data_IF_570924461996
#
_entry.id   IF_570924461996
#
_cell.length_a   1.000
_cell.length_b   1.000
_cell.length_c   1.000
_cell.angle_alpha   90.00
_cell.angle_beta   90.00
_cell.angle_gamma   90.00
#
_symmetry.space_group_name_H-M   'P 1'
#
loop_
_entity.id
_entity.type
_entity.pdbx_description
1 polymer ?
#
# COMPACT_ATOMS: atom_id res chain seq x y z
N UNK A 1 11.50 4.13 -0.72
CA UNK A 1 12.51 4.78 0.02
C UNK A 1 12.28 5.99 1.22
N UNK A 2 11.16 6.90 1.18
CA UNK A 2 11.46 8.06 1.83
C UNK A 2 10.51 7.58 2.71
N UNK A 3 9.41 7.04 3.00
CA UNK A 3 8.49 6.34 3.98
C UNK A 3 9.43 5.44 4.87
N UNK A 4 9.98 4.45 3.99
CA UNK A 4 10.99 3.45 4.91
C UNK A 4 12.05 3.90 5.69
N UNK A 5 12.44 5.46 5.27
CA UNK A 5 13.39 5.84 5.96
C UNK A 5 13.04 6.70 7.18
N UNK A 6 12.13 6.55 6.94
CA UNK A 6 11.12 7.76 8.35
C UNK A 6 10.72 6.73 9.22
N UNK A 7 9.78 5.72 8.92
CA UNK A 7 9.09 4.43 9.62
C UNK A 7 10.80 3.61 10.43
N UNK A 8 11.94 4.01 9.83
CA UNK A 8 13.26 3.18 10.94
C UNK A 8 13.12 4.15 11.55
N UNK A 9 13.58 5.62 11.12
CA UNK A 9 13.89 6.61 12.34
C UNK A 9 13.10 6.61 13.51
N UNK A 10 11.85 6.56 13.02
CA UNK A 10 10.37 7.07 13.95
C UNK A 10 10.21 5.28 14.94
N UNK A 11 10.59 4.27 14.42
CA UNK A 11 11.26 2.92 14.98
C UNK A 11 12.06 2.63 16.13
N UNK A 12 12.94 3.86 15.81
CA UNK A 12 14.56 3.66 16.22
C UNK A 12 15.40 2.39 15.87
N UNK A 13 15.36 2.13 14.37
CA UNK A 13 15.59 0.90 14.26
C UNK A 13 17.18 1.05 13.59
N UNK A 14 17.82 0.40 13.39
CA UNK A 14 19.65 0.07 11.89
C UNK A 14 19.28 0.34 10.82
N UNK A 15 19.08 0.98 9.99
CA UNK A 15 19.17 1.21 8.87
C UNK A 15 19.95 -0.34 7.62
N UNK A 16 21.41 -0.34 8.71
CA UNK A 16 21.36 -1.49 8.00
C UNK A 16 20.86 -3.13 8.25
N UNK A 17 20.04 -2.88 9.33
CA UNK A 17 19.74 -4.32 9.81
C UNK A 17 18.18 -4.40 9.34
N UNK A 18 16.93 -3.36 9.21
CA UNK A 18 15.59 -3.08 9.26
C UNK A 18 15.42 -3.72 8.16
N UNK A 19 14.19 -4.67 8.11
CA UNK A 19 13.44 -5.10 6.92
C UNK A 19 11.91 -3.99 7.05
N UNK A 20 11.43 -3.88 6.39
CA UNK A 20 10.26 -2.74 6.21
C UNK A 20 9.59 -3.11 5.28
N UNK A 21 7.91 -3.25 5.34
CA UNK A 21 6.69 -3.49 4.58
C UNK A 21 6.36 -2.18 4.92
N UNK A 22 6.49 -1.00 2.88
CA UNK A 22 5.40 0.02 3.01
C UNK A 22 4.16 -0.34 2.05
N UNK A 23 3.41 0.01 2.91
CA UNK A 23 1.70 -0.09 2.25
C UNK A 23 1.42 1.13 2.04
N UNK A 24 1.46 1.40 1.11
CA UNK A 24 1.29 2.87 0.21
C UNK A 24 -0.37 2.79 0.25
N UNK A 25 -1.15 3.23 0.55
CA UNK A 25 -2.69 2.62 0.49
C UNK A 25 -3.28 3.56 0.40
N UNK A 26 -4.31 4.29 -1.18
CA UNK A 26 -4.40 4.96 -1.48
C UNK A 26 -5.42 4.89 -2.39
N UNK A 27 -6.06 5.76 -3.55
CA UNK A 27 -6.42 5.21 -4.63
C UNK A 27 -5.76 4.28 -5.63
N UNK A 28 -4.59 4.97 -5.65
CA UNK A 28 -3.73 3.79 -6.51
C UNK A 28 -2.76 3.49 -5.19
N UNK A 29 -2.74 2.10 -5.00
CA UNK A 29 -1.94 1.25 -4.29
C UNK A 29 -1.07 0.64 -4.29
N UNK A 30 0.29 0.25 -3.20
CA UNK A 30 1.31 -0.41 -3.46
C UNK A 30 1.71 -1.11 -2.35
N UNK A 31 2.42 -2.00 -2.39
CA UNK A 31 3.38 -2.29 -0.95
C UNK A 31 4.53 -2.68 -1.43
N UNK A 32 5.43 -2.31 -0.72
CA UNK A 32 6.84 -2.86 -1.31
C UNK A 32 8.02 -3.47 0.18
N UNK A 33 8.74 -4.34 -0.52
CA UNK A 33 9.88 -4.63 0.53
C UNK A 33 11.05 -3.87 0.34
N UNK A 34 11.19 -3.30 1.93
CA UNK A 34 12.73 -2.54 1.75
C UNK A 34 13.47 -3.21 2.46
N UNK A 35 14.47 -4.17 2.24
CA UNK A 35 15.62 -4.51 3.14
C UNK A 35 17.06 -3.94 3.34
N UNK A 36 17.32 -3.45 4.66
CA UNK A 36 18.70 -3.07 4.95
C UNK A 36 18.67 -1.35 4.02
N UNK A 37 17.70 -0.72 3.73
CA UNK A 37 17.98 0.36 3.09
C UNK A 37 17.62 0.36 1.48
N UNK A 38 17.48 -0.74 0.62
CA UNK A 38 17.54 -1.15 0.00
C UNK A 38 16.05 -1.86 -0.73
N UNK A 39 15.45 -1.45 -1.75
CA UNK A 39 14.26 -1.97 -2.49
C UNK A 39 14.26 -3.46 -3.24
N UNK A 40 13.64 -4.25 -2.36
CA UNK A 40 13.86 -5.80 -3.17
C UNK A 40 12.86 -6.00 -3.79
N UNK A 41 11.27 -5.68 -3.62
CA UNK A 41 10.18 -6.02 -4.19
C UNK A 41 9.42 -5.01 -3.89
N UNK A 42 8.46 -4.80 -5.03
CA UNK A 42 7.35 -4.10 -5.06
C UNK A 42 6.19 -4.88 -6.27
N UNK A 43 4.78 -4.45 -5.70
CA UNK A 43 3.97 -4.95 -5.93
C UNK A 43 3.22 -4.77 -7.12
N UNK A 44 3.56 -3.56 -7.87
CA UNK A 44 3.52 -2.84 -9.41
C UNK A 44 4.58 -3.49 -9.85
N UNK A 45 4.41 -4.01 -11.36
CA UNK A 45 5.02 -4.16 -12.63
C UNK A 45 5.18 -3.34 -13.25
N UNK A 46 5.62 -3.79 -14.46
CA UNK A 46 5.68 -2.55 -15.93
C UNK A 46 4.77 -1.56 -15.81
N UNK A 47 3.47 -1.46 -15.21
CA UNK A 47 2.21 -0.57 -15.31
C UNK A 47 1.44 -0.61 -13.84
N UNK A 48 1.26 0.70 -13.09
CA UNK A 48 0.58 0.02 -11.84
C UNK A 48 -0.65 -0.24 -11.99
N UNK A 49 -1.10 -1.05 -13.42
CA UNK A 49 -2.21 -2.12 -12.87
C UNK A 49 -1.88 -3.49 -11.69
N UNK A 50 -0.70 -3.70 -12.06
CA UNK A 50 -0.47 -5.20 -11.21
C UNK A 50 -0.02 -5.06 -10.04
N UNK A 51 -1.00 -5.89 -8.82
CA UNK A 51 -0.40 -5.92 -7.79
C UNK A 51 -1.67 -6.12 -6.47
N UNK A 52 -2.35 -4.78 -6.26
CA UNK A 52 -3.11 -4.84 -5.60
C UNK A 52 -4.61 -4.26 -5.98
N UNK A 53 -5.53 -4.84 -5.60
CA UNK A 53 -7.04 -4.40 -5.92
C UNK A 53 -6.74 -3.05 -5.22
N UNK A 54 -7.18 -1.73 -6.28
CA UNK A 54 -7.18 -0.06 -5.79
C UNK A 54 -8.73 -0.13 -6.03
N UNK A 55 -8.77 1.51 -6.16
CA UNK A 55 -10.28 1.76 -6.41
C UNK A 55 -10.78 1.38 -7.85
N UNK A 56 -10.33 1.75 -8.56
CA UNK A 56 -10.72 1.29 -9.69
C UNK A 56 -9.48 0.45 -10.90
N UNK A 57 -8.46 -0.35 -10.58
CA UNK A 57 -7.65 -0.84 -11.05
C UNK A 57 -7.91 -2.50 -10.12
N UNK A 58 -8.07 -2.93 -11.21
CA UNK A 58 -8.34 -4.46 -10.64
C UNK A 58 -6.71 -5.76 -9.79
N UNK A 59 -5.87 -5.13 -9.83
CA UNK A 59 -4.54 -5.57 -9.50
C UNK A 59 -4.35 -7.15 -10.18
N UNK A 60 -3.61 -7.97 -9.58
CA UNK A 60 -3.46 -9.28 -10.08
C UNK A 60 -4.46 -10.26 -10.61
N UNK A 61 -4.66 -10.91 -11.41
CA UNK A 61 -5.30 -11.56 -12.15
C UNK A 61 -4.92 -12.83 -13.07
N UNK A 62 -5.87 -13.81 -13.33
CA UNK A 62 -5.34 -14.98 -14.29
C UNK A 62 -5.47 -13.83 -15.99
N UNK A 63 -4.23 -14.20 -16.36
CA UNK A 63 -4.22 -13.66 -17.83
C UNK A 63 -4.80 -14.18 -18.70
N UNK A 64 -5.58 -15.32 -18.60
CA UNK A 64 -6.15 -16.16 -19.66
C UNK A 64 -7.75 -15.22 -19.50
N UNK A 65 -8.14 -14.20 -18.40
CA UNK A 65 -9.22 -13.73 -18.24
C UNK A 65 -9.00 -13.00 -19.35
N UNK A 66 -7.90 -12.24 -20.08
CA UNK A 66 -7.94 -10.96 -21.22
C UNK A 66 -8.65 -11.24 -22.21
N UNK A 67 -8.12 -12.72 -22.68
CA UNK A 67 -8.76 -13.49 -24.01
C UNK A 67 -10.20 -13.96 -23.76
N UNK A 68 -10.64 -14.25 -22.66
CA UNK A 68 -11.98 -14.93 -22.44
C UNK A 68 -12.79 -13.46 -22.45
N UNK A 69 -12.57 -12.72 -21.77
CA UNK A 69 -13.62 -11.31 -21.78
C UNK A 69 -13.74 -10.70 -23.18
N UNK A 70 -12.38 -10.91 -23.84
CA UNK A 70 -12.69 -10.31 -24.95
C UNK A 70 -13.58 -11.53 -25.89
N UNK A 71 -13.31 -12.48 -26.16
CA UNK A 71 -14.22 -13.16 -26.81
C UNK A 71 -15.34 -13.34 -26.69
N UNK A 72 -16.04 -13.10 -25.29
CA UNK A 72 -17.42 -13.63 -24.69
C UNK A 72 -18.29 -11.98 -24.72
N UNK A 73 -17.12 -10.40 -24.65
CA UNK A 73 -17.34 -9.23 -24.53
C UNK A 73 -17.76 -8.83 -25.60
N UNK A 74 -16.85 -9.31 -27.18
CA UNK A 74 -16.47 -8.82 -28.36
C UNK A 74 -15.74 -7.37 -27.99
N UNK A 75 -15.03 -7.57 -27.50
CA UNK A 75 -14.05 -6.72 -26.66
C UNK A 75 -12.61 -6.96 -27.76
N UNK A 76 -11.40 -6.25 -27.61
CA UNK A 76 -10.49 -6.12 -27.77
C UNK A 76 -9.64 -6.29 -27.14
N UNK A 77 -8.35 -6.95 -27.05
CA UNK A 77 -7.58 -7.11 -25.56
C UNK A 77 -7.08 -5.66 -24.56
N UNK A 78 -6.71 -4.87 -25.98
CA UNK A 78 -6.98 -3.01 -25.35
C UNK A 78 -8.13 -2.44 -24.22
N UNK A 79 -9.44 -2.89 -24.89
CA UNK A 79 -10.39 -2.24 -24.15
C UNK A 79 -10.36 -3.06 -22.80
N UNK A 80 -10.05 -4.57 -23.06
CA UNK A 80 -10.61 -5.63 -21.42
C UNK A 80 -9.58 -4.93 -20.48
N UNK A 81 -8.42 -4.58 -20.97
CA UNK A 81 -7.29 -3.92 -20.03
C UNK A 81 -8.07 -2.62 -19.53
N UNK A 82 -8.50 -1.55 -20.22
CA UNK A 82 -9.32 -0.66 -19.82
C UNK A 82 -10.12 -0.82 -18.81
N UNK A 83 -10.91 -1.91 -19.28
CA UNK A 83 -12.20 -2.37 -18.26
C UNK A 83 -10.99 -2.65 -16.38
N UNK A 84 -10.04 -3.18 -16.61
CA UNK A 84 -9.68 -3.39 -15.64
C UNK A 84 -8.36 -2.17 -14.67
N UNK A 85 -8.56 -1.05 -15.81
CA UNK A 85 -7.86 -0.19 -14.89
C UNK A 85 -8.70 1.09 -14.67
N UNK A 86 -10.06 0.74 -15.19
CA UNK A 86 -11.04 2.02 -14.80
C UNK A 86 -12.39 1.52 -14.46
N UNK A 87 -12.26 0.15 -13.98
CA UNK A 87 -14.22 -0.30 -13.94
C UNK A 87 -13.88 -1.46 -12.92
N UNK A 88 -12.87 -1.73 -12.35
CA UNK A 88 -12.32 -3.08 -11.75
C UNK A 88 -12.30 -2.55 -10.26
N UNK A 89 -11.55 -2.93 -9.15
CA UNK A 89 -11.06 -2.63 -8.47
C UNK A 89 -11.98 -2.69 -7.08
N UNK A 90 -12.09 -1.72 -6.05
CA UNK A 90 -13.25 -2.13 -5.22
C UNK A 90 -14.28 -1.03 -5.79
N UNK A 91 -14.31 -0.32 -6.64
CA UNK A 91 -15.63 0.09 -7.61
C UNK A 91 -16.52 -1.16 -8.50
N UNK A 92 -15.52 -1.85 -8.65
CA UNK A 92 -16.30 -3.11 -9.58
C UNK A 92 -16.70 -4.33 -8.50
N UNK A 93 -15.76 -4.47 -7.25
CA UNK A 93 -16.10 -5.18 -6.21
C UNK A 93 -17.20 -5.01 -5.08
N UNK A 94 -17.73 -3.44 -5.57
CA UNK A 94 -19.06 -2.93 -4.85
C UNK A 94 -20.27 -2.77 -5.81
N UNK A 95 -20.19 -3.37 -7.27
CA UNK A 95 -21.01 -3.55 -8.16
C UNK A 95 -21.47 -1.58 -8.53
N UNK A 96 -19.99 -1.14 -8.52
CA UNK A 96 -20.06 -0.01 -9.35
C UNK A 96 -20.84 1.71 -7.92
N UNK A 97 -20.78 0.62 -7.04
CA UNK A 97 -21.25 1.74 -5.89
C UNK A 97 -20.21 3.01 -5.88
N UNK A 98 -19.06 2.72 -5.11
CA UNK A 98 -17.76 3.79 -5.09
C UNK A 98 -16.24 2.94 -5.12
N UNK A 99 -15.40 4.08 -5.86
CA UNK A 99 -14.59 3.75 -5.47
C UNK A 99 -13.22 4.37 -4.17
N UNK A 100 -14.34 5.56 -3.62
CA UNK A 100 -13.55 5.94 -2.40
C UNK A 100 -13.95 4.86 -1.40
N UNK A 101 -12.59 4.80 -0.65
CA UNK A 101 -13.19 3.67 0.51
C UNK A 101 -13.70 4.72 1.86
N UNK A 102 -13.95 5.67 1.90
CA UNK A 102 -14.46 6.39 3.41
C UNK A 102 -16.25 5.76 2.39
N UNK A 103 -16.52 5.84 1.41
CA UNK A 103 -18.22 5.70 0.84
C UNK A 103 -17.96 4.30 1.20
N UNK A 104 -17.13 3.45 1.03
CA UNK A 104 -17.18 1.74 1.32
C UNK A 104 -17.73 1.48 2.53
N UNK A 105 -16.51 2.50 3.32
CA UNK A 105 -16.90 2.01 4.96
C UNK A 105 -18.10 2.31 5.64
N UNK A 106 -18.65 3.45 5.14
CA UNK A 106 -19.68 3.82 5.74
C UNK A 106 -20.98 3.09 5.02
N UNK A 107 -21.10 2.73 3.59
CA UNK A 107 -21.91 1.76 3.44
C UNK A 107 -22.07 0.40 4.09
N UNK A 108 -20.80 -0.32 4.02
CA UNK A 108 -20.71 -1.31 5.04
C UNK A 108 -21.08 -1.62 6.46
N UNK A 109 -20.83 -0.27 6.57
CA UNK A 109 -21.73 -0.38 8.60
C UNK A 109 -23.61 -0.19 7.99
N UNK A 110 -23.68 0.45 7.23
CA UNK A 110 -25.10 0.52 6.66
C UNK A 110 -25.91 -0.48 6.50
N UNK A 111 -25.28 -1.77 6.10
CA UNK A 111 -25.62 -2.98 5.77
C UNK A 111 -25.25 -3.08 3.99
N UNK A 112 -24.37 -2.86 3.83
CA UNK A 112 -23.83 -2.48 1.95
C UNK A 112 -22.99 -4.04 2.01
N UNK A 113 -23.74 -4.97 1.89
CA UNK A 113 -22.78 -6.65 1.66
C UNK A 113 -21.90 -6.34 0.69
N UNK A 114 -21.98 -5.68 -0.36
CA UNK A 114 -20.88 -5.69 -1.77
C UNK A 114 -20.05 -4.83 -1.50
N UNK A 115 -20.26 -3.54 -0.86
CA UNK A 115 -18.97 -2.37 0.07
C UNK A 115 -18.62 -3.53 0.99
N UNK A 116 -19.26 -4.18 1.75
CA UNK A 116 -18.21 -4.60 2.97
C UNK A 116 -17.47 -6.23 2.24
N UNK A 117 -18.06 -6.99 1.56
CA UNK A 117 -16.98 -8.02 -0.16
C UNK A 117 -15.48 -6.94 -0.38
N UNK A 118 -16.15 -5.81 -0.98
CA UNK A 118 -15.05 -5.13 -2.10
C UNK A 118 -13.72 -4.67 -0.41
N UNK A 119 -13.96 -4.44 1.12
CA UNK A 119 -13.21 -3.83 1.73
C UNK A 119 -12.86 -5.31 2.13
N UNK A 120 -13.12 -6.60 2.63
CA UNK A 120 -12.59 -7.63 2.65
C UNK A 120 -11.94 -8.39 1.53
N UNK A 121 -12.03 -8.23 0.07
CA UNK A 121 -10.90 -8.71 -0.74
C UNK A 121 -9.68 -7.67 -0.92
N UNK A 122 -9.99 -6.35 -0.58
CA UNK A 122 -8.89 -5.45 -0.60
C UNK A 122 -7.86 -5.95 0.73
N UNK A 123 -8.44 -5.86 1.89
CA UNK A 123 -7.52 -6.29 2.77
C UNK A 123 -6.60 -7.43 2.77
N UNK A 124 -7.71 -8.61 2.07
CA UNK A 124 -6.78 -9.89 2.31
C UNK A 124 -5.87 -9.69 1.09
N UNK A 125 -6.18 -8.94 -0.18
CA UNK A 125 -5.17 -8.90 -0.84
C UNK A 125 -3.47 -8.08 -0.28
N UNK A 126 -3.94 -7.20 0.34
CA UNK A 126 -3.18 -6.10 1.09
C UNK A 126 -2.37 -7.58 2.21
N UNK A 127 -3.02 -7.94 2.90
CA UNK A 127 -2.50 -8.70 3.79
C UNK A 127 -1.46 -9.84 3.07
N UNK A 128 -1.63 -10.49 1.86
CA UNK A 128 -1.12 -11.38 0.54
C UNK A 128 -0.24 -11.08 0.73
N UNK A 129 0.36 -9.82 -0.13
CA UNK A 129 1.16 -9.23 -0.05
C UNK A 129 2.41 -8.49 0.87
N UNK A 130 1.54 -8.68 2.10
CA UNK A 130 2.65 -8.54 3.36
C UNK A 130 3.16 -9.51 3.80
N UNK A 131 2.65 -10.81 3.60
CA UNK A 131 2.93 -11.96 3.98
C UNK A 131 4.16 -12.73 2.78
N UNK A 132 3.85 -12.34 1.41
CA UNK A 132 5.30 -12.82 0.72
C UNK A 132 6.42 -11.43 0.62
N UNK A 133 5.83 -10.42 0.97
CA UNK A 133 7.36 -9.80 1.25
C UNK A 133 8.06 -10.13 2.77
N UNK A 134 7.21 -10.45 3.49
CA UNK A 134 7.59 -11.29 4.36
C UNK A 134 8.65 -12.23 4.70
N UNK A 135 8.04 -13.06 3.69
CA UNK A 135 9.01 -14.60 3.27
C UNK A 135 9.96 -13.79 2.22
N UNK A 136 9.91 -12.99 1.19
CA UNK A 136 11.28 -12.78 0.33
C UNK A 136 12.13 -11.98 1.45
N UNK A 137 11.87 -10.96 2.23
CA UNK A 137 12.71 -10.74 2.74
C UNK A 137 13.85 -11.27 4.48
N UNK A 138 12.82 -12.90 4.47
CA UNK A 138 13.25 -13.73 5.81
C UNK A 138 12.72 -13.44 7.12
N UNK A 139 11.67 -12.42 6.79
CA UNK A 139 11.17 -12.00 8.20
C UNK A 139 10.94 -10.01 7.99
N UNK A 140 10.25 -9.49 8.80
CA UNK A 140 9.88 -8.35 9.16
C UNK A 140 9.84 -7.95 10.24
N UNK A 141 10.64 -6.31 10.20
CA UNK A 141 10.29 -5.87 11.64
C UNK A 141 9.12 -4.80 11.70
N UNK A 142 9.26 -4.04 10.56
CA UNK A 142 8.25 -2.86 10.24
C UNK A 142 7.13 -3.37 9.15
N UNK A 143 5.55 -2.81 9.60
CA UNK A 143 4.76 -2.56 8.66
C UNK A 143 4.55 -1.41 8.42
N UNK A 144 4.39 -0.01 7.71
CA UNK A 144 4.27 1.15 7.71
C UNK A 144 3.33 1.43 7.00
N UNK A 145 2.19 1.98 7.16
CA UNK A 145 0.77 2.42 6.48
C UNK A 145 0.87 3.65 6.02
N UNK A 146 0.90 4.23 4.58
CA UNK A 146 1.11 5.70 4.62
C UNK A 146 0.20 5.61 3.23
N UNK A 147 0.19 7.31 2.85
CA UNK A 147 -1.31 7.41 1.94
C UNK A 147 -2.57 7.44 2.32
N UNK A 148 -3.36 8.14 1.38
CA UNK A 148 -4.76 8.45 2.06
C UNK A 148 -5.49 7.15 2.96
N UNK A 149 -5.62 6.49 1.93
CA UNK A 149 -6.06 4.92 3.01
C UNK A 149 -5.38 4.56 3.83
N UNK A 150 -4.39 4.37 3.82
CA UNK A 150 -3.37 4.05 5.08
C UNK A 150 -2.96 4.54 6.02
N UNK A 151 -2.80 6.20 5.92
CA UNK A 151 -2.67 6.85 7.08
C UNK A 151 -4.62 7.64 7.48
N UNK A 152 -5.13 7.40 6.78
CA UNK A 152 -6.92 7.95 7.55
C UNK A 152 -8.04 6.96 7.70
N UNK A 153 -7.80 5.66 7.43
CA UNK A 153 -8.21 4.83 7.67
C UNK A 153 -8.66 3.72 8.45
N UNK A 154 -9.07 3.74 9.77
CA UNK A 154 -8.76 2.70 10.82
C UNK A 154 -9.42 1.75 10.82
N UNK A 155 -10.62 1.38 9.75
CA UNK A 155 -11.35 0.07 9.50
C UNK A 155 -10.82 -0.54 8.50
N UNK A 156 -9.78 -0.27 7.81
CA UNK A 156 -8.97 -1.14 6.44
C UNK A 156 -7.80 -1.16 7.16
N UNK A 157 -7.24 -0.36 8.33
CA UNK A 157 -5.77 -0.92 8.82
C UNK A 157 -6.87 -2.06 9.95
N UNK A 158 -7.19 -2.33 10.44
CA UNK A 158 -7.43 -2.71 11.56
C UNK A 158 -8.00 -4.69 10.75
N UNK A 159 -8.75 -4.39 9.70
CA UNK A 159 -9.22 -5.42 8.71
C UNK A 159 -7.86 -5.92 8.44
N UNK A 160 -6.95 -5.12 8.06
CA UNK A 160 -5.21 -5.81 7.32
C UNK A 160 -4.46 -6.91 8.51
N UNK A 161 -4.94 -5.88 9.58
CA UNK A 161 -4.91 -6.59 10.90
C UNK A 161 -4.91 -7.74 11.28
N UNK A 162 -6.09 -8.44 10.88
CA UNK A 162 -6.49 -9.79 11.02
C UNK A 162 -5.84 -10.59 10.19
N UNK A 163 -5.33 -10.91 9.36
CA UNK A 163 -4.57 -11.35 8.60
C UNK A 163 -3.04 -11.15 8.50
N UNK A 164 -2.70 -10.40 9.75
CA UNK A 164 -0.97 -10.29 9.81
C UNK A 164 -0.41 -10.68 11.12
N UNK A 165 -1.54 -10.82 12.13
CA UNK A 165 -1.60 -11.35 13.95
C UNK A 165 -0.61 -12.58 13.71
N UNK A 166 -0.34 -13.60 12.56
CA UNK A 166 1.04 -14.72 12.73
C UNK A 166 2.32 -13.99 12.59
N UNK A 167 2.61 -13.07 12.22
CA UNK A 167 3.76 -12.04 12.22
C UNK A 167 4.04 -11.64 13.23
N UNK A 168 3.33 -11.91 14.52
CA UNK A 168 3.66 -10.91 15.73
C UNK A 168 3.30 -9.48 16.36
N UNK A 169 2.30 -9.06 15.37
CA UNK A 169 1.82 -7.73 15.66
C UNK A 169 0.59 -8.16 16.13
N UNK A 170 -0.01 -7.30 16.62
CA UNK A 170 -1.19 -6.93 17.14
C UNK A 170 -1.52 -5.40 16.88
N UNK A 171 -2.47 -4.90 16.19
CA UNK A 171 -3.07 -3.21 16.50
C UNK A 171 -4.03 -2.73 16.95
N UNK A 172 -3.60 -2.34 18.02
CA UNK A 172 -4.34 -1.51 19.47
C UNK A 172 -5.35 -0.52 18.67
N UNK A 173 -6.46 -1.10 19.06
CA UNK A 173 -7.57 -0.85 18.75
C UNK A 173 -7.88 1.26 19.12
N UNK A 174 -7.34 1.31 20.11
CA UNK A 174 -7.32 2.89 20.35
C UNK A 174 -6.39 4.07 19.39
N UNK A 175 -4.95 3.24 19.63
CA UNK A 175 -4.04 3.89 18.65
C UNK A 175 -4.40 3.92 17.39
N UNK A 176 -5.02 2.81 16.44
CA UNK A 176 -5.36 2.67 15.71
C UNK A 176 -6.47 3.76 15.02
N UNK A 177 -7.22 4.90 16.04
CA UNK A 177 -8.00 5.53 15.36
C UNK A 177 -7.65 6.72 15.20
N UNK A 178 -5.70 7.11 14.97
CA UNK A 178 -5.33 7.89 14.26
C UNK A 178 -5.67 8.35 12.94
N UNK A 179 -5.60 9.87 12.58
CA UNK A 179 -5.66 9.93 11.16
C UNK A 179 -4.46 11.44 10.96
N UNK A 180 -3.45 10.24 9.58
CA UNK A 180 -2.61 11.46 9.34
C UNK A 180 -1.17 12.02 10.06
N UNK A 181 -1.42 11.15 11.18
CA UNK A 181 -0.17 11.60 12.53
C UNK A 181 0.38 10.28 12.16
N UNK A 182 1.69 10.73 12.96
CA UNK A 182 2.70 9.37 12.81
C UNK A 182 2.98 8.20 14.34
N UNK A 183 2.67 7.34 14.14
CA UNK A 183 1.94 6.82 15.43
C UNK A 183 2.56 5.09 15.43
N UNK A 184 2.91 4.63 16.18
CA UNK A 184 2.83 3.21 16.33
C UNK A 184 1.40 3.03 16.66
N UNK A 185 1.10 1.84 15.97
CA UNK A 185 -0.51 1.27 15.90
C UNK A 185 0.05 0.01 16.80
N UNK A 186 0.79 -0.70 16.80
CA UNK A 186 0.62 -2.10 17.50
C UNK A 186 0.84 -2.05 19.03
N UNK A 187 0.59 -2.90 19.80
CA UNK A 187 1.18 -3.16 21.28
C UNK A 187 2.60 -3.29 21.67
N UNK A 188 2.39 -3.11 23.09
CA UNK A 188 4.47 -3.03 23.55
C UNK A 188 4.91 -4.70 23.25
N UNK A 189 3.94 -5.54 23.49
CA UNK A 189 4.16 -6.97 22.91
C UNK A 189 4.54 -7.45 21.81
N UNK A 190 4.12 -6.87 20.30
CA UNK A 190 4.19 -6.99 19.44
C UNK A 190 5.99 -7.41 18.90
N UNK A 191 6.11 -8.16 18.18
CA UNK A 191 7.40 -8.49 17.65
C UNK A 191 7.62 -7.66 16.30
N UNK A 192 6.40 -7.26 15.78
CA UNK A 192 6.63 -6.98 14.47
C UNK A 192 6.23 -6.00 15.07
N UNK A 193 6.44 -4.07 14.62
CA UNK A 193 5.54 -2.81 14.62
C UNK A 193 5.11 -2.69 14.04
N UNK A 194 4.11 -2.29 14.06
CA UNK A 194 2.82 -1.55 12.90
C UNK A 194 2.68 -0.22 13.23
N UNK A 195 2.81 0.69 12.50
CA UNK A 195 3.05 2.17 12.14
C UNK A 195 1.81 2.83 10.83
N UNK A 196 1.67 4.15 11.45
CA UNK A 196 1.19 5.07 10.31
C UNK A 196 2.41 6.06 10.25
N UNK A 197 2.96 6.11 8.98
CA UNK A 197 4.05 7.11 8.45
C UNK A 197 3.49 8.28 7.51
N UNK A 198 3.23 9.30 7.63
CA UNK A 198 2.15 10.04 6.35
C UNK A 198 3.62 10.48 5.66
N UNK A 199 2.91 10.14 4.30
CA UNK A 199 3.71 10.17 2.68
C UNK A 199 4.69 11.51 2.87
N UNK A 200 4.35 12.63 3.31
CA UNK A 200 4.88 14.28 3.22
C UNK A 200 5.83 14.17 1.62
N UNK A 201 5.08 13.86 0.54
CA UNK A 201 5.70 13.98 -0.14
C UNK A 201 6.72 15.34 -0.58
N UNK A 202 6.01 16.64 -0.14
CA UNK A 202 6.50 18.16 -0.38
C UNK A 202 7.74 17.77 0.51
N UNK A 203 7.87 17.19 1.51
CA UNK A 203 9.29 17.61 2.55
C UNK A 203 10.22 16.29 1.94
N UNK A 204 9.74 15.39 1.17
CA UNK A 204 10.53 14.12 0.68
C UNK A 204 11.27 15.00 -0.65
N UNK A 205 10.65 15.93 -1.69
CA UNK A 205 10.77 16.49 -2.81
C UNK A 205 12.14 18.16 -2.06
N UNK A 206 11.40 18.51 -0.75
CA UNK A 206 12.03 19.65 -0.64
C UNK A 206 13.44 19.13 0.01
N UNK A 207 13.52 17.77 0.61
CA UNK A 207 14.87 17.60 1.22
C UNK A 207 16.16 17.30 -0.27
N UNK A 208 15.28 16.55 -0.92
CA UNK A 208 16.20 16.05 -2.05
C UNK A 208 16.51 17.34 -2.86
N UNK A 209 15.70 18.62 -3.40
CA UNK A 209 16.22 19.19 -3.83
C UNK A 209 17.26 20.07 -3.03
N UNK A 210 17.20 20.37 -2.21
CA UNK A 210 18.69 21.02 -1.19
C UNK A 210 19.36 19.88 -1.10
N UNK A 211 19.73 18.76 -1.10
CA UNK A 211 20.78 18.16 -1.34
C UNK A 211 21.39 18.13 -2.63
N UNK A 212 20.86 18.32 -4.04
CA UNK A 212 21.18 17.85 -5.12
C UNK A 212 21.50 19.60 -5.39
N UNK A 213 21.11 20.88 -5.14
CA UNK A 213 21.43 21.85 -4.65
C UNK A 213 22.66 22.30 -4.17
N UNK A 214 22.90 21.41 -3.11
CA UNK A 214 24.24 21.92 -2.09
C UNK A 214 25.40 20.73 -2.79
N UNK A 215 24.75 19.84 -3.06
CA UNK A 215 26.28 19.00 -4.27
C UNK A 215 26.19 19.34 -5.19
N UNK A 216 25.76 20.38 -5.61
CA UNK A 216 26.25 21.09 -7.25
C UNK A 216 25.68 19.58 -8.64
N UNK A 217 25.24 18.77 -8.62
CA UNK A 217 25.21 17.52 -9.30
C UNK A 217 23.61 16.76 -9.00
N UNK A 218 23.24 16.24 -10.24
CA UNK A 218 21.98 15.58 -10.10
C UNK A 218 22.08 14.62 -9.39
N UNK A 219 21.16 13.43 -9.30
CA UNK A 219 21.10 12.06 -8.80
C UNK A 219 21.81 11.19 -9.68
N UNK A 220 22.42 11.21 -10.99
CA UNK A 220 23.14 11.04 -11.72
C UNK A 220 24.39 11.08 -11.48
N UNK A 221 24.70 12.12 -11.09
CA UNK A 221 26.23 12.52 -11.22
C UNK A 221 26.73 13.41 -12.18
N UNK A 222 25.22 14.51 -12.81
CA UNK A 222 25.48 15.23 -13.61
C UNK A 222 25.26 16.46 -13.39
N UNK A 223 26.61 17.12 -13.69
CA UNK A 223 26.74 18.74 -13.08
C UNK A 223 25.94 19.81 -13.43
N UNK A 224 25.42 20.72 -12.87
CA UNK A 224 24.54 21.60 -13.66
C UNK A 224 25.54 22.96 -13.53
N UNK A 225 25.35 23.57 -14.88
CA UNK A 225 25.67 24.76 -15.18
C UNK A 225 25.65 25.66 -14.23
N UNK A 226 26.32 26.22 -13.40
CA UNK A 226 26.38 27.22 -12.73
C UNK A 226 25.68 28.89 -13.16
#
# INVERSE_FOLDING_TARGET
MFVSGEAIKFGGLDPKNAKVIVCHLGNGASVSAVKYGESVDTSMGLTPLEGLIMGTRSGDLDPAIISFLAEKEGMTASQVIDVCNKKSGVLGLSDGYSSDFRDLVQASETGNEQAKHALEAYAYRVGKYIGAYAAAMNGVDVIAFTAGVGENNAEVRAMIGEYIGYLGTNIDAERNKVRGEEIILSDEGSKVVTMVVPTNEELAIARKSAAIAEAGTDTYGNTFAK
#
